data_IF_509492630244
#
_entry.id   IF_509492630244
#
_cell.length_a   1.000
_cell.length_b   1.000
_cell.length_c   1.000
_cell.angle_alpha   90.00
_cell.angle_beta   90.00
_cell.angle_gamma   90.00
#
_symmetry.space_group_name_H-M   'P 1'
#
loop_
_entity.id
_entity.type
_entity.pdbx_description
1 polymer ?
#
# COMPACT_ATOMS: atom_id res chain seq x y z
N UNK A 1 9.58 -18.84 -21.22
CA UNK A 1 9.36 -20.63 -20.99
C UNK A 1 8.61 -21.02 -19.67
N UNK A 2 9.07 -20.38 -18.62
CA UNK A 2 8.76 -20.66 -17.34
C UNK A 2 6.99 -20.29 -17.35
N UNK A 3 7.22 -18.75 -17.27
CA UNK A 3 5.95 -17.62 -17.42
C UNK A 3 4.79 -18.20 -18.20
N UNK A 4 5.05 -18.85 -19.25
CA UNK A 4 4.30 -18.92 -20.64
C UNK A 4 3.26 -19.98 -20.33
N UNK A 5 3.97 -20.88 -19.53
CA UNK A 5 3.24 -22.03 -18.88
C UNK A 5 2.30 -22.13 -17.89
N UNK A 6 2.87 -21.29 -16.72
CA UNK A 6 1.89 -20.59 -15.56
C UNK A 6 0.85 -19.78 -16.25
N UNK A 7 0.76 -18.96 -17.30
CA UNK A 7 -0.24 -18.62 -18.00
C UNK A 7 -1.45 -19.48 -18.52
N UNK A 8 -0.64 -20.59 -19.38
CA UNK A 8 -1.14 -21.27 -19.97
C UNK A 8 -2.05 -22.71 -18.71
N UNK A 9 -1.35 -22.54 -17.74
CA UNK A 9 -2.32 -23.61 -16.53
C UNK A 9 -3.68 -22.11 -15.93
N UNK A 10 -3.12 -21.23 -15.88
CA UNK A 10 -3.79 -20.73 -15.25
C UNK A 10 -5.31 -20.36 -15.73
N UNK A 11 -4.95 -20.10 -17.42
CA UNK A 11 -6.52 -20.74 -18.17
C UNK A 11 -6.61 -21.52 -18.36
N UNK A 12 -6.15 -22.88 -18.23
CA UNK A 12 -7.34 -23.92 -18.11
C UNK A 12 -7.73 -24.33 -16.80
N UNK A 13 -6.96 -23.48 -15.58
CA UNK A 13 -7.94 -24.17 -14.38
C UNK A 13 -9.15 -22.70 -14.88
N UNK A 14 -8.82 -21.58 -15.56
CA UNK A 14 -9.90 -20.48 -15.63
C UNK A 14 -11.26 -21.10 -16.04
N UNK A 15 -10.84 -21.96 -17.08
CA UNK A 15 -12.16 -22.76 -18.09
C UNK A 15 -13.01 -23.71 -17.14
N UNK A 16 -12.21 -24.41 -16.28
CA UNK A 16 -12.60 -25.70 -15.33
C UNK A 16 -13.84 -25.40 -14.55
N UNK A 17 -14.12 -24.09 -14.54
CA UNK A 17 -15.11 -24.11 -13.33
C UNK A 17 -14.20 -23.51 -12.01
N UNK A 18 -13.00 -23.74 -11.50
CA UNK A 18 -11.96 -23.25 -10.87
C UNK A 18 -12.17 -22.18 -10.43
N UNK A 19 -13.03 -20.88 -10.51
CA UNK A 19 -13.20 -19.53 -10.81
C UNK A 19 -13.38 -19.28 -9.41
N UNK A 20 -14.41 -19.74 -8.87
CA UNK A 20 -14.83 -20.04 -7.41
C UNK A 20 -13.74 -20.08 -6.24
N UNK A 21 -12.39 -20.95 -6.79
CA UNK A 21 -11.47 -20.43 -5.60
C UNK A 21 -10.60 -19.80 -5.81
N UNK A 22 -10.65 -19.31 -7.59
CA UNK A 22 -8.90 -18.93 -8.09
C UNK A 22 -9.82 -17.34 -7.75
N UNK A 23 -10.61 -16.55 -7.73
CA UNK A 23 -10.96 -15.36 -7.90
C UNK A 23 -11.12 -15.13 -6.09
N UNK A 24 -11.37 -15.89 -4.97
CA UNK A 24 -11.26 -15.28 -3.68
C UNK A 24 -9.61 -15.67 -3.37
N UNK A 25 -8.56 -16.68 -4.01
CA UNK A 25 -7.21 -16.49 -3.71
C UNK A 25 -7.08 -15.36 -4.09
N UNK A 26 -7.43 -14.78 -5.42
CA UNK A 26 -6.46 -13.61 -6.13
C UNK A 26 -7.05 -12.42 -5.14
N UNK A 27 -8.51 -12.43 -4.84
CA UNK A 27 -8.83 -11.15 -4.10
C UNK A 27 -7.88 -11.18 -2.47
N UNK A 28 -7.75 -12.47 -1.96
CA UNK A 28 -6.69 -12.33 -0.82
C UNK A 28 -5.32 -11.81 -1.01
N UNK A 29 -4.60 -12.38 -2.23
CA UNK A 29 -3.51 -11.90 -2.92
C UNK A 29 -3.23 -10.51 -2.96
N UNK A 30 -4.59 -9.81 -3.49
CA UNK A 30 -4.54 -8.53 -3.99
C UNK A 30 -4.14 -8.22 -2.30
N UNK A 31 -5.69 -7.92 -1.51
CA UNK A 31 -5.30 -7.12 -0.26
C UNK A 31 -4.23 -7.55 0.60
N UNK A 32 -3.42 -8.61 0.44
CA UNK A 32 -2.23 -9.15 1.33
C UNK A 32 -0.99 -8.25 0.88
N UNK A 33 -1.07 -8.09 -1.06
CA UNK A 33 -0.04 -6.98 -1.44
C UNK A 33 -0.28 -5.56 -1.00
N UNK A 34 -1.39 -5.60 -1.03
CA UNK A 34 -1.79 -3.88 -0.85
C UNK A 34 -1.25 -3.90 0.57
N UNK A 35 -1.54 -4.40 1.09
CA UNK A 35 -1.36 -4.39 2.90
C UNK A 35 0.03 -4.70 3.02
N UNK A 36 0.84 -5.39 2.69
CA UNK A 36 2.42 -5.23 2.80
C UNK A 36 3.17 -4.34 2.27
N UNK A 37 2.70 -3.22 0.64
CA UNK A 37 3.42 -2.40 -0.16
C UNK A 37 2.88 -1.46 0.49
N UNK A 38 1.52 -1.07 1.15
CA UNK A 38 1.30 -0.23 2.52
C UNK A 38 2.38 -0.01 3.68
N UNK A 39 2.65 -1.55 4.08
CA UNK A 39 3.37 -1.15 5.21
C UNK A 39 5.22 -1.41 4.88
N UNK A 40 5.48 -1.73 3.83
CA UNK A 40 6.64 -1.06 3.13
C UNK A 40 6.81 0.16 3.04
N UNK A 41 5.25 0.80 2.26
CA UNK A 41 5.72 2.14 2.61
C UNK A 41 6.01 3.17 3.85
N UNK A 42 5.51 2.68 5.15
CA UNK A 42 5.88 3.10 6.80
C UNK A 42 7.20 3.80 6.67
N UNK A 43 8.22 1.86 6.36
CA UNK A 43 8.85 1.87 6.58
C UNK A 43 10.46 1.98 5.34
N UNK A 44 9.48 3.32 4.44
CA UNK A 44 10.50 3.50 3.60
C UNK A 44 11.16 5.02 4.18
N UNK A 45 12.27 5.57 3.78
CA UNK A 45 13.15 5.90 4.69
C UNK A 45 12.32 7.77 3.57
N UNK A 46 11.84 7.93 2.34
CA UNK A 46 10.78 8.94 1.67
C UNK A 46 9.58 9.06 2.35
N UNK A 47 9.21 7.94 2.79
CA UNK A 47 7.92 8.48 3.54
C UNK A 47 7.89 8.99 5.19
N UNK A 48 8.89 8.26 5.84
CA UNK A 48 8.84 8.94 7.16
C UNK A 48 9.58 10.69 6.66
N UNK A 49 10.30 10.39 5.91
CA UNK A 49 11.13 12.27 5.62
C UNK A 49 9.97 12.92 5.37
N UNK A 50 8.66 12.21 4.35
CA UNK A 50 7.81 13.50 4.41
C UNK A 50 6.63 13.77 5.17
N UNK A 51 6.39 12.58 6.02
CA UNK A 51 5.43 12.40 7.08
C UNK A 51 6.51 13.89 7.96
N UNK A 52 7.74 13.21 8.92
CA UNK A 52 8.52 14.23 9.19
C UNK A 52 8.63 15.81 9.31
N UNK A 53 8.72 15.91 8.05
CA UNK A 53 8.60 17.48 7.10
C UNK A 53 6.62 18.09 7.74
N UNK A 54 5.94 16.88 7.24
CA UNK A 54 4.63 17.91 7.38
C UNK A 54 4.58 18.03 8.77
N UNK A 55 4.80 17.15 9.64
CA UNK A 55 4.48 17.08 11.21
C UNK A 55 5.68 18.76 11.88
N UNK A 56 6.91 18.88 10.80
CA UNK A 56 7.23 20.15 11.05
C UNK A 56 6.65 21.22 10.85
N UNK A 57 6.18 21.68 10.08
CA UNK A 57 4.96 22.87 9.49
C UNK A 57 3.79 22.16 10.44
N UNK A 58 3.31 21.28 10.53
CA UNK A 58 1.74 22.00 11.46
C UNK A 58 2.73 22.09 12.79
N UNK A 59 3.58 21.77 13.61
CA UNK A 59 4.40 22.19 14.42
C UNK A 59 4.80 24.14 14.46
N UNK A 60 5.26 24.30 13.28
CA UNK A 60 5.74 25.64 12.83
C UNK A 60 4.42 26.48 13.48
N UNK A 61 3.33 26.17 12.34
CA UNK A 61 2.05 26.53 12.79
C UNK A 61 1.29 26.96 13.61
N UNK A 62 1.87 25.84 14.55
CA UNK A 62 0.75 26.02 15.83
C UNK A 62 1.98 27.05 16.67
N UNK A 63 3.03 26.67 16.51
CA UNK A 63 3.99 27.76 17.36
C UNK A 63 4.23 28.91 16.95
N UNK A 64 3.75 29.25 15.67
CA UNK A 64 3.50 31.05 15.25
C UNK A 64 2.39 31.43 15.83
N UNK A 65 1.06 30.88 16.12
CA UNK A 65 -0.46 30.96 16.34
C UNK A 65 0.02 31.16 18.01
N UNK A 66 0.30 30.46 18.52
CA UNK A 66 1.00 30.41 20.00
C UNK A 66 0.89 31.83 20.59
N UNK A 67 2.17 32.33 19.56
CA UNK A 67 2.85 33.84 20.02
C UNK A 67 2.02 34.80 19.96
N UNK A 68 0.88 34.61 19.38
CA UNK A 68 0.15 35.98 18.56
C UNK A 68 -1.07 36.08 20.09
N UNK A 69 -1.22 35.28 21.08
CA UNK A 69 -1.61 34.72 22.06
C UNK A 69 -0.90 36.09 23.47
N UNK A 70 0.02 36.39 22.97
CA UNK A 70 1.01 36.73 24.17
C UNK A 70 1.42 38.15 23.90
N UNK A 71 0.90 39.14 22.75
CA UNK A 71 0.87 40.20 22.75
C UNK A 71 -0.65 41.01 22.49
#
# INVERSE_FOLDING_TARGET
MFFVLIIFLAALLFVRGLFHFVLPALLILLVLRVFLGGLMLLFSPHFIGTVLILAFIIWLVKASRGGRRYY
#
